data_IF_173368030212
#
_entry.id   IF_173368030212
#
_cell.length_a   1.000
_cell.length_b   1.000
_cell.length_c   1.000
_cell.angle_alpha   90.00
_cell.angle_beta   90.00
_cell.angle_gamma   90.00
#
_symmetry.space_group_name_H-M   'P 1'
#
loop_
_entity.id
_entity.type
_entity.pdbx_description
1 polymer ?
#
# COMPACT_ATOMS: atom_id res chain seq x y z
N UNK A 1 38.34 -21.68 21.61
CA UNK A 1 38.57 -20.47 19.98
C UNK A 1 37.65 -20.69 19.46
N UNK A 2 37.73 -21.89 18.99
CA UNK A 2 36.46 -21.68 17.71
C UNK A 2 34.42 -21.75 18.38
N UNK A 3 34.71 -21.66 19.39
CA UNK A 3 33.21 -21.46 20.07
C UNK A 3 32.85 -19.78 20.28
N UNK A 4 33.91 -18.99 20.24
CA UNK A 4 34.10 -17.67 20.38
C UNK A 4 33.76 -16.89 19.20
N UNK A 5 34.98 -17.23 18.46
CA UNK A 5 34.86 -16.89 16.76
C UNK A 5 33.57 -17.05 16.27
N UNK A 6 32.43 -18.34 16.48
CA UNK A 6 31.34 -18.70 16.35
C UNK A 6 30.47 -17.45 16.61
N UNK A 7 30.60 -17.41 17.77
CA UNK A 7 29.42 -16.38 18.84
C UNK A 7 30.55 -14.79 17.88
N UNK A 8 31.34 -14.11 17.86
CA UNK A 8 31.45 -13.05 17.07
C UNK A 8 30.37 -12.98 15.73
N UNK A 9 31.04 -13.83 15.10
CA UNK A 9 30.91 -14.08 13.61
C UNK A 9 28.80 -13.87 13.43
N UNK A 10 28.52 -14.43 14.14
CA UNK A 10 27.06 -14.71 14.77
C UNK A 10 26.05 -13.32 14.66
N UNK A 11 26.44 -12.67 16.12
CA UNK A 11 26.50 -11.65 16.28
C UNK A 11 26.69 -10.51 15.66
N UNK A 12 27.72 -10.43 14.62
CA UNK A 12 28.33 -9.36 13.73
C UNK A 12 27.00 -9.46 12.75
N UNK A 13 26.95 -10.68 12.25
CA UNK A 13 25.58 -11.04 11.14
C UNK A 13 24.13 -10.47 11.68
N UNK A 14 24.21 -10.93 12.87
CA UNK A 14 22.54 -10.00 14.06
C UNK A 14 22.62 -8.58 13.81
N UNK A 15 23.70 -8.16 13.82
CA UNK A 15 23.77 -6.55 13.68
C UNK A 15 23.61 -5.92 12.36
N UNK A 16 24.34 -7.15 11.41
CA UNK A 16 24.49 -6.10 10.40
C UNK A 16 22.43 -7.09 9.44
N UNK A 17 22.05 -7.53 9.99
CA UNK A 17 20.79 -7.91 9.78
C UNK A 17 19.73 -6.70 10.44
N UNK A 18 20.05 -6.01 11.65
CA UNK A 18 19.52 -5.18 12.14
C UNK A 18 19.71 -3.83 11.55
N UNK A 19 20.65 -3.35 11.33
CA UNK A 19 21.23 -2.34 10.34
C UNK A 19 20.71 -1.90 8.92
N UNK A 20 20.48 -3.02 8.67
CA UNK A 20 19.41 -3.55 7.21
C UNK A 20 18.50 -3.20 7.42
N UNK A 21 17.91 -3.61 8.64
CA UNK A 21 16.15 -3.55 8.48
C UNK A 21 16.15 -2.04 8.75
N UNK A 22 17.02 -1.17 9.87
CA UNK A 22 16.94 -0.08 9.89
C UNK A 22 17.43 0.48 8.75
N UNK A 23 17.69 0.78 7.84
CA UNK A 23 17.55 1.29 6.17
C UNK A 23 16.55 0.60 6.03
N UNK A 24 16.03 -0.41 5.69
CA UNK A 24 14.28 -0.56 5.16
C UNK A 24 13.12 0.25 5.75
N UNK A 25 13.90 1.05 6.98
CA UNK A 25 12.55 1.86 7.74
C UNK A 25 12.09 3.15 6.67
N UNK A 26 13.74 3.59 6.23
CA UNK A 26 13.48 4.91 5.91
C UNK A 26 14.08 4.66 4.34
N UNK A 27 14.42 4.05 3.29
CA UNK A 27 14.88 3.81 1.90
C UNK A 27 14.41 2.13 1.53
N UNK A 28 12.81 2.38 0.72
CA UNK A 28 12.10 1.28 0.76
C UNK A 28 12.44 0.60 0.06
N UNK A 29 13.17 1.08 -1.18
CA UNK A 29 14.03 1.10 -2.80
C UNK A 29 15.41 0.01 -2.36
N UNK A 30 15.74 0.52 -0.99
CA UNK A 30 17.04 -0.48 -0.17
C UNK A 30 17.26 -2.33 -0.20
N UNK A 31 16.91 -2.55 -1.87
CA UNK A 31 17.11 -4.14 -1.88
C UNK A 31 18.86 -4.70 -2.76
N UNK A 32 19.42 -4.67 -1.29
CA UNK A 32 20.53 -5.30 -1.91
C UNK A 32 21.26 -6.24 -2.28
N UNK A 33 19.85 -7.42 -2.78
CA UNK A 33 20.11 -8.81 -3.61
C UNK A 33 19.73 -8.58 -4.41
N UNK A 34 18.48 -7.08 -5.21
CA UNK A 34 18.04 -7.00 -6.08
C UNK A 34 16.10 -7.03 -5.53
N UNK A 35 15.69 -6.21 -6.36
CA UNK A 35 14.00 -6.10 -6.09
C UNK A 35 13.33 -7.85 -6.01
N UNK A 36 13.87 -7.83 -7.57
CA UNK A 36 13.17 -8.88 -8.29
C UNK A 36 13.31 -10.33 -7.01
N UNK A 37 14.52 -10.29 -6.36
CA UNK A 37 14.55 -11.61 -5.38
C UNK A 37 13.81 -11.70 -4.61
N UNK A 38 13.16 -10.35 -3.84
CA UNK A 38 12.02 -10.04 -3.04
C UNK A 38 10.32 -10.25 -3.40
N UNK A 39 10.89 -10.24 -4.70
CA UNK A 39 9.04 -9.97 -5.41
C UNK A 39 8.59 -11.15 -5.62
N UNK A 40 9.92 -12.52 -5.72
CA UNK A 40 9.80 -14.08 -5.81
C UNK A 40 9.95 -14.51 -4.69
N UNK A 41 10.22 -14.39 -3.52
CA UNK A 41 9.79 -14.68 -2.25
C UNK A 41 8.90 -14.85 -1.77
N UNK A 42 8.79 -16.01 -0.50
CA UNK A 42 7.53 -16.60 -0.54
C UNK A 42 6.86 -15.76 0.45
N UNK A 43 5.49 -16.10 0.82
CA UNK A 43 4.72 -15.03 1.63
C UNK A 43 5.20 -15.21 3.14
N UNK A 44 5.87 -14.54 3.86
CA UNK A 44 6.44 -14.66 4.56
C UNK A 44 6.21 -13.31 5.24
N UNK A 45 6.15 -13.02 6.57
CA UNK A 45 5.88 -11.72 7.17
C UNK A 45 7.41 -11.33 7.95
N UNK A 46 7.62 -10.12 7.37
CA UNK A 46 8.83 -9.33 7.60
C UNK A 46 8.64 -8.47 9.22
N UNK A 47 8.86 -9.51 9.74
CA UNK A 47 9.10 -8.96 11.49
C UNK A 47 9.66 -7.44 11.96
N UNK A 48 10.68 -7.72 11.07
CA UNK A 48 11.97 -6.25 11.47
C UNK A 48 10.88 -4.95 10.60
N UNK A 49 10.87 -5.64 9.41
CA UNK A 49 10.53 -4.14 8.45
C UNK A 49 8.95 -3.70 9.28
N UNK A 50 8.10 -4.73 9.85
CA UNK A 50 6.63 -4.36 10.24
C UNK A 50 6.71 -3.93 11.60
N UNK A 51 7.93 -3.32 12.35
CA UNK A 51 8.16 -2.88 13.71
C UNK A 51 7.52 -1.28 13.35
N UNK A 52 7.42 -0.30 12.63
CA UNK A 52 7.03 0.76 12.49
C UNK A 52 5.26 0.59 12.31
N UNK A 53 4.55 -0.36 11.61
CA UNK A 53 3.57 -0.94 11.96
C UNK A 53 3.23 -1.01 13.12
N UNK A 54 3.90 -1.96 13.82
CA UNK A 54 3.43 -2.32 15.42
C UNK A 54 3.41 -1.21 16.36
N UNK A 55 4.46 -0.50 16.34
CA UNK A 55 4.86 1.13 17.06
C UNK A 55 3.65 1.86 16.37
N UNK A 56 2.69 2.13 15.44
CA UNK A 56 1.52 2.66 15.49
C UNK A 56 0.51 2.19 16.02
N UNK A 57 0.19 0.56 16.01
CA UNK A 57 -0.97 0.70 16.93
C UNK A 57 -0.61 0.49 18.04
N UNK A 58 0.52 -0.08 18.81
CA UNK A 58 1.10 0.08 20.07
C UNK A 58 0.83 1.70 20.56
N UNK A 59 1.01 2.42 20.10
CA UNK A 59 0.90 3.78 20.30
C UNK A 59 -0.05 4.59 20.22
N UNK A 60 -1.21 3.95 19.92
CA UNK A 60 -2.72 4.00 20.43
C UNK A 60 -3.30 4.00 22.18
N UNK A 61 -1.78 2.87 22.62
CA UNK A 61 -2.11 2.67 24.19
C UNK A 61 -1.94 4.17 24.72
N UNK A 62 -1.22 5.41 24.28
CA UNK A 62 -0.66 6.27 24.68
C UNK A 62 -1.95 7.26 25.10
N UNK A 63 -3.30 6.99 24.26
CA UNK A 63 -4.33 7.42 24.51
C UNK A 63 -5.13 7.16 25.64
N UNK A 64 -4.44 5.97 26.18
CA UNK A 64 -4.77 5.70 27.55
C UNK A 64 -4.67 6.34 29.03
N UNK A 65 -3.51 6.49 28.43
CA UNK A 65 -2.14 7.36 29.31
C UNK A 65 -2.71 8.63 29.47
N UNK A 66 -3.45 9.39 28.82
CA UNK A 66 -3.38 10.85 29.07
C UNK A 66 -4.37 11.28 28.73
N UNK A 67 -5.61 10.32 28.95
CA UNK A 67 -6.85 10.06 28.87
C UNK A 67 -7.15 10.98 27.29
N UNK A 68 -8.41 11.96 27.60
CA UNK A 68 -8.90 12.20 26.27
C UNK A 68 -9.48 13.43 26.27
N UNK A 69 -9.77 14.55 25.58
CA UNK A 69 -10.35 15.87 25.24
C UNK A 69 -11.32 15.79 23.86
N UNK A 70 -12.40 16.36 24.07
CA UNK A 70 -13.45 16.90 23.27
C UNK A 70 -13.05 17.08 21.88
N UNK A 71 -11.66 18.26 22.11
CA UNK A 71 -11.05 19.05 21.20
C UNK A 71 -10.18 17.34 19.85
N UNK A 72 -9.39 16.91 21.06
CA UNK A 72 -8.34 16.00 20.38
C UNK A 72 -9.03 14.77 19.62
N UNK A 73 -10.09 14.22 20.42
CA UNK A 73 -11.42 13.24 19.49
C UNK A 73 -11.79 13.96 18.08
N UNK A 74 -12.30 15.27 18.60
CA UNK A 74 -13.38 15.98 17.46
C UNK A 74 -11.78 16.19 16.29
N UNK A 75 -10.73 16.53 16.57
CA UNK A 75 -9.49 16.65 15.31
C UNK A 75 -9.13 15.11 15.01
N UNK A 76 -9.27 14.03 15.87
CA UNK A 76 -8.89 12.72 15.51
C UNK A 76 -9.98 12.60 14.15
N UNK A 77 -11.22 12.49 14.97
CA UNK A 77 -12.00 12.58 13.74
C UNK A 77 -12.29 13.19 12.27
N UNK A 78 -11.98 14.38 12.21
CA UNK A 78 -11.83 15.40 11.17
C UNK A 78 -10.38 14.50 10.25
N UNK A 79 -9.43 14.97 11.02
CA UNK A 79 -7.98 14.44 10.64
C UNK A 79 -7.78 13.05 9.54
N UNK A 80 -8.84 11.74 10.22
CA UNK A 80 -9.22 10.86 9.80
C UNK A 80 -9.56 10.58 7.97
N UNK A 81 -11.04 11.83 8.29
CA UNK A 81 -11.64 12.47 6.95
C UNK A 81 -10.68 12.69 5.85
N UNK A 82 -10.31 13.45 6.71
CA UNK A 82 -8.88 14.51 5.47
C UNK A 82 -8.38 13.58 5.00
N UNK A 83 -7.42 13.22 5.75
CA UNK A 83 -6.85 11.59 5.36
C UNK A 83 -7.09 10.60 4.21
N UNK A 84 -8.79 10.11 4.96
CA UNK A 84 -9.60 9.26 3.96
C UNK A 84 -9.79 9.99 2.45
N UNK A 85 -10.00 11.03 2.68
CA UNK A 85 -10.08 12.01 1.23
C UNK A 85 -8.53 11.87 0.55
N UNK A 86 -7.33 11.64 0.58
CA UNK A 86 -5.90 11.61 0.15
C UNK A 86 -5.80 10.71 -0.02
N UNK A 87 -6.29 9.33 0.41
CA UNK A 87 -6.77 7.57 0.01
C UNK A 87 -7.33 7.58 -1.41
N UNK A 88 -8.36 7.99 -1.00
CA UNK A 88 -9.26 7.75 -2.15
C UNK A 88 -9.50 8.72 -2.82
N UNK A 89 -9.34 10.04 -2.96
CA UNK A 89 -9.37 10.85 -4.32
C UNK A 89 -8.07 11.00 -4.66
N UNK A 90 -7.20 11.01 -4.01
CA UNK A 90 -5.06 11.56 -4.58
C UNK A 90 -4.46 10.00 -4.94
N UNK A 91 -4.60 9.06 -3.73
CA UNK A 91 -3.95 7.89 -4.29
C UNK A 91 -4.48 6.76 -4.93
N UNK A 92 -5.93 6.58 -5.01
CA UNK A 92 -6.97 5.71 -5.53
C UNK A 92 -7.38 6.59 -7.00
N UNK A 93 -7.70 7.32 -6.65
CA UNK A 93 -8.85 8.46 -8.45
C UNK A 93 -7.41 8.79 -9.40
N UNK A 94 -6.54 9.39 -8.73
CA UNK A 94 -5.38 10.58 -9.13
C UNK A 94 -4.38 9.46 -9.39
N UNK A 95 -3.41 8.84 -8.81
CA UNK A 95 -2.20 7.84 -8.95
C UNK A 95 -2.37 7.02 -9.53
N UNK A 96 -3.90 5.64 -9.41
CA UNK A 96 -3.87 4.84 -9.84
C UNK A 96 -4.92 4.77 -11.16
N UNK A 97 -5.79 5.05 -11.26
CA UNK A 97 -6.47 5.51 -12.21
C UNK A 97 -6.74 6.87 -13.09
N UNK A 98 -6.41 7.90 -12.68
CA UNK A 98 -5.94 9.04 -13.63
C UNK A 98 -7.27 9.51 -14.35
N UNK A 99 -8.07 9.78 -13.03
CA UNK A 99 -9.53 9.90 -13.55
C UNK A 99 -9.85 11.50 -13.72
N UNK A 100 -8.82 12.30 -13.31
CA UNK A 100 -8.56 13.77 -12.96
C UNK A 100 -7.35 14.47 -13.32
N UNK A 101 -7.02 15.44 -13.69
CA UNK A 101 -5.48 16.21 -14.46
C UNK A 101 -5.57 17.27 -13.33
N UNK A 102 -3.61 17.36 -12.82
CA UNK A 102 -3.37 18.44 -12.30
C UNK A 102 -2.17 19.46 -13.06
N UNK A 103 -1.60 20.53 -12.35
CA UNK A 103 -0.32 20.86 -12.92
C UNK A 103 0.68 19.79 -11.93
N UNK A 104 1.91 20.39 -12.85
CA UNK A 104 2.97 19.51 -11.96
C UNK A 104 3.18 19.75 -10.46
N UNK A 105 3.35 20.89 -9.77
CA UNK A 105 3.13 21.50 -8.47
C UNK A 105 2.20 20.92 -7.83
N UNK A 106 0.71 20.76 -8.26
CA UNK A 106 -0.29 20.01 -8.07
C UNK A 106 0.07 18.75 -7.53
N UNK A 107 0.44 18.06 -8.56
CA UNK A 107 1.13 16.33 -8.23
C UNK A 107 1.84 16.16 -7.49
N UNK A 108 2.74 16.91 -7.36
CA UNK A 108 3.94 17.46 -6.02
C UNK A 108 3.37 17.07 -4.34
N UNK A 109 2.67 18.64 -4.73
CA UNK A 109 1.09 18.67 -3.16
C UNK A 109 0.68 17.31 -3.02
N UNK A 110 -0.14 16.96 -3.97
CA UNK A 110 -1.26 15.81 -3.88
C UNK A 110 -0.42 13.90 -3.72
N UNK A 111 1.00 14.24 -3.78
CA UNK A 111 1.69 13.16 -3.62
C UNK A 111 2.29 13.40 -2.36
N UNK A 112 2.22 14.52 -1.45
CA UNK A 112 2.45 14.89 -0.81
C UNK A 112 1.19 14.95 1.26
N UNK A 113 0.05 15.22 0.34
CA UNK A 113 -0.99 15.27 1.25
C UNK A 113 -1.30 13.67 1.32
N UNK A 114 -0.97 12.56 0.09
CA UNK A 114 -1.08 11.03 -0.20
C UNK A 114 -0.26 10.31 1.18
N UNK A 115 1.09 10.94 1.14
CA UNK A 115 2.29 10.45 2.37
C UNK A 115 1.52 10.08 3.36
N UNK A 116 1.06 11.73 4.19
CA UNK A 116 0.22 12.25 5.62
C UNK A 116 -0.39 10.96 6.03
N UNK A 117 -1.24 9.85 5.13
CA UNK A 117 -1.94 8.71 5.36
C UNK A 117 -1.05 7.37 5.94
N UNK A 118 0.22 7.34 5.75
CA UNK A 118 0.82 6.62 6.15
C UNK A 118 0.78 4.95 5.69
N UNK A 119 0.48 5.12 4.39
CA UNK A 119 -0.19 4.23 3.42
C UNK A 119 0.93 3.74 2.43
N UNK A 120 2.03 3.91 2.78
CA UNK A 120 3.59 3.48 1.73
C UNK A 120 3.62 4.59 0.57
N UNK A 121 4.38 4.62 -0.17
CA UNK A 121 4.51 5.91 -1.55
C UNK A 121 3.57 5.86 -2.75
N UNK A 122 3.52 7.08 -3.62
CA UNK A 122 2.36 6.80 -4.28
C UNK A 122 2.38 5.98 -5.53
N UNK A 123 3.67 5.58 -5.75
CA UNK A 123 3.86 4.84 -6.81
C UNK A 123 3.83 3.43 -6.11
N UNK A 124 4.24 3.07 -4.96
CA UNK A 124 3.73 1.32 -4.60
C UNK A 124 2.46 1.25 -4.18
N UNK A 125 1.65 2.59 -4.41
CA UNK A 125 0.62 2.11 -3.78
C UNK A 125 -0.60 1.92 -5.04
N UNK A 126 -0.21 2.45 -6.44
CA UNK A 126 -0.63 2.69 -7.61
C UNK A 126 0.21 1.09 -8.43
N UNK A 127 1.20 0.96 -7.78
CA UNK A 127 1.23 -0.46 -8.87
C UNK A 127 0.33 -1.82 -7.99
N UNK A 128 0.34 -1.52 -6.27
CA UNK A 128 -0.57 -2.30 -6.31
C UNK A 128 -2.00 -2.59 -6.61
N UNK A 129 -2.51 -0.90 -6.31
CA UNK A 129 -3.71 -1.22 -7.01
C UNK A 129 -4.18 -1.97 -8.58
N UNK A 130 -3.06 -1.01 -9.16
CA UNK A 130 -3.42 -1.77 -10.58
C UNK A 130 -3.37 -3.03 -10.82
N UNK A 131 -2.16 -3.88 -10.17
CA UNK A 131 -2.10 -4.73 -10.26
C UNK A 131 -2.96 -6.25 -9.72
N UNK A 132 -4.09 -5.22 -8.79
CA UNK A 132 -5.23 -5.40 -8.35
C UNK A 132 -6.22 -5.85 -9.11
N UNK A 133 -6.52 -4.55 -9.53
CA UNK A 133 -7.52 -4.86 -11.24
C UNK A 133 -6.89 -5.24 -12.25
N UNK A 134 -6.20 -5.96 -12.09
CA UNK A 134 -5.57 -6.67 -13.38
C UNK A 134 -5.88 -8.16 -13.17
N UNK A 135 -5.91 -8.49 -12.04
CA UNK A 135 -5.63 -9.79 -11.31
C UNK A 135 -7.12 -9.80 -10.15
N UNK A 136 -7.68 -9.49 -9.70
CA UNK A 136 -8.88 -8.94 -8.93
C UNK A 136 -9.45 -10.48 -8.95
N UNK A 137 -9.20 -10.81 -7.59
CA UNK A 137 -9.46 -12.09 -6.82
C UNK A 137 -9.56 -13.65 -8.31
N UNK A 138 -7.98 -12.95 -8.59
CA UNK A 138 -6.76 -14.22 -9.21
C UNK A 138 -6.19 -14.71 -7.81
N UNK A 139 -5.28 -15.97 -8.38
CA UNK A 139 -4.07 -16.49 -7.04
C UNK A 139 -3.07 -15.24 -7.13
N UNK A 140 -3.06 -14.61 -8.10
CA UNK A 140 -1.87 -13.30 -8.32
C UNK A 140 -2.27 -12.18 -7.52
N UNK A 141 -3.50 -12.20 -7.12
CA UNK A 141 -3.93 -10.74 -6.51
C UNK A 141 -3.43 -10.94 -5.39
N UNK A 142 -2.39 -10.07 -4.33
CA UNK A 142 -1.69 -10.01 -3.13
C UNK A 142 -2.83 -10.06 -2.66
N UNK A 143 -3.86 -9.65 -2.46
CA UNK A 143 -5.19 -8.98 -1.36
C UNK A 143 -6.55 -9.94 -1.30
N UNK A 144 -6.44 -10.79 -2.55
CA UNK A 144 -7.95 -11.04 -2.32
C UNK A 144 -8.70 -11.84 -1.26
N UNK A 145 -9.56 -11.87 -0.86
CA UNK A 145 -9.75 -12.31 0.64
C UNK A 145 -10.39 -13.52 0.20
N UNK A 146 -10.64 -13.95 -0.85
CA UNK A 146 -11.11 -15.38 -1.68
C UNK A 146 -9.90 -16.35 -2.08
N UNK A 147 -8.96 -15.87 -2.38
CA UNK A 147 -7.68 -16.42 -2.34
C UNK A 147 -6.95 -16.76 -1.17
N UNK A 148 -7.01 -15.68 -0.57
CA UNK A 148 -6.01 -15.56 0.90
C UNK A 148 -7.03 -15.90 2.03
N UNK A 149 -7.89 -15.37 2.39
CA UNK A 149 -8.45 -15.47 3.38
C UNK A 149 -8.71 -14.30 3.51
N UNK A 150 -9.67 -13.72 5.06
CA UNK A 150 -10.02 -12.24 5.35
C UNK A 150 -8.87 -11.43 6.12
N UNK A 151 -8.18 -12.38 7.24
CA UNK A 151 -7.00 -11.69 8.07
C UNK A 151 -5.85 -11.56 7.10
N UNK A 152 -5.63 -12.04 5.81
CA UNK A 152 -4.34 -11.72 5.00
C UNK A 152 -4.18 -10.83 3.72
N UNK A 153 -5.53 -10.76 3.41
CA UNK A 153 -6.24 -9.40 2.62
C UNK A 153 -6.19 -8.32 3.54
N UNK A 154 -6.55 -8.37 5.24
CA UNK A 154 -6.83 -6.91 5.62
C UNK A 154 -5.89 -6.76 6.03
N UNK A 155 -4.35 -7.36 6.50
CA UNK A 155 -3.41 -7.04 7.10
C UNK A 155 -1.96 -7.72 6.60
N UNK A 156 -2.40 -9.12 5.99
CA UNK A 156 -0.91 -9.47 6.15
C UNK A 156 -0.57 -9.48 4.78
N UNK A 157 -0.93 -9.31 3.92
CA UNK A 157 -0.24 -9.21 2.53
C UNK A 157 0.69 -7.99 2.22
N UNK A 158 0.53 -6.79 3.18
CA UNK A 158 1.60 -5.52 3.92
C UNK A 158 2.49 -5.88 4.29
N UNK A 159 2.33 -6.72 5.19
CA UNK A 159 3.35 -7.35 6.31
C UNK A 159 4.69 -8.63 5.64
N UNK A 160 4.26 -8.73 4.22
CA UNK A 160 5.04 -9.93 3.63
C UNK A 160 6.61 -9.33 2.70
N UNK A 161 7.25 -9.71 3.16
CA UNK A 161 7.91 -9.33 2.46
C UNK A 161 8.52 -9.33 0.39
N UNK A 162 7.53 -9.77 0.21
CA UNK A 162 7.51 -10.24 -1.07
C UNK A 162 6.75 -8.93 -1.84
N UNK A 163 5.59 -7.87 -1.36
CA UNK A 163 5.08 -6.65 -1.45
C UNK A 163 5.48 -5.70 -1.24
N UNK A 164 7.03 -5.05 -0.55
CA UNK A 164 7.78 -4.45 -0.59
C UNK A 164 7.73 -3.34 -1.29
N UNK A 165 8.72 -4.22 -2.27
CA UNK A 165 9.63 -3.62 -3.68
C UNK A 165 8.05 -3.06 -4.42
N UNK A 166 8.84 -1.47 -4.64
CA UNK A 166 7.35 -1.01 -5.56
C UNK A 166 8.38 -1.83 -7.04
N UNK A 167 7.14 -2.58 -8.08
CA UNK A 167 7.54 -2.50 -9.77
C UNK A 167 7.37 -0.90 -10.24
N UNK A 168 8.78 -0.74 -10.47
CA UNK A 168 8.48 0.58 -11.60
C UNK A 168 8.25 0.50 -12.76
N UNK A 169 8.56 -0.64 -13.32
CA UNK A 169 8.34 -1.33 -14.96
C UNK A 169 6.46 -1.08 -14.89
N UNK A 170 5.81 -1.37 -13.84
CA UNK A 170 4.22 -1.30 -14.04
C UNK A 170 3.67 0.29 -13.92
N UNK A 171 4.35 1.05 -13.26
CA UNK A 171 4.18 2.63 -13.07
C UNK A 171 4.88 3.68 -14.01
N UNK A 172 5.54 3.09 -15.00
CA UNK A 172 6.04 4.18 -15.39
C UNK A 172 5.99 5.44 -16.04
N UNK A 173 4.47 6.01 -16.09
CA UNK A 173 3.85 6.52 -16.14
C UNK A 173 3.79 7.79 -15.12
N UNK A 174 3.92 7.52 -13.71
CA UNK A 174 4.15 7.99 -12.09
C UNK A 174 6.04 7.82 -12.44
N UNK A 175 6.51 6.78 -12.47
CA UNK A 175 8.42 6.97 -12.40
C UNK A 175 9.18 7.64 -13.41
N UNK A 176 8.85 8.26 -13.96
CA UNK A 176 9.26 9.41 -15.03
C UNK A 176 9.22 10.74 -14.29
N UNK A 177 8.81 10.90 -12.84
CA UNK A 177 8.72 12.59 -12.25
C UNK A 177 9.77 11.97 -10.86
N UNK A 178 11.26 12.11 -10.97
CA UNK A 178 11.96 12.16 -9.83
C UNK A 178 11.75 12.44 -8.16
N UNK A 179 10.75 13.53 -8.21
CA UNK A 179 9.76 13.74 -7.09
C UNK A 179 8.91 12.90 -6.52
N UNK A 180 7.92 12.17 -7.63
CA UNK A 180 7.38 10.76 -6.95
C UNK A 180 8.34 9.82 -6.73
N UNK A 181 9.22 9.68 -7.05
CA UNK A 181 10.64 8.25 -6.62
C UNK A 181 10.80 8.90 -5.58
N UNK A 182 11.47 9.61 -5.36
CA UNK A 182 12.09 10.26 -3.91
C UNK A 182 11.16 10.09 -3.15
N UNK A 183 9.79 10.68 -3.00
CA UNK A 183 8.85 10.04 -2.12
C UNK A 183 7.96 8.67 -1.69
N UNK A 184 8.35 8.11 -2.68
CA UNK A 184 8.25 6.53 -3.17
C UNK A 184 9.01 6.08 -2.20
N UNK A 185 10.12 6.17 -2.38
CA UNK A 185 11.19 6.04 -1.84
C UNK A 185 11.78 6.01 -0.38
N UNK A 186 11.83 7.32 -0.09
CA UNK A 186 11.25 7.35 1.35
C UNK A 186 10.37 7.96 2.22
N UNK A 187 8.97 7.20 1.90
CA UNK A 187 7.72 7.10 2.14
C UNK A 187 7.52 7.10 3.56
N UNK A 188 8.80 7.02 4.33
CA UNK A 188 8.51 7.24 5.90
C UNK A 188 8.83 8.54 6.39
N UNK A 189 9.32 9.62 5.64
CA UNK A 189 9.50 11.09 5.94
C UNK A 189 8.00 11.37 6.28
N UNK A 190 7.50 11.53 5.42
CA UNK A 190 6.14 12.32 5.45
C UNK A 190 5.44 12.08 6.70
N UNK A 191 4.86 10.90 6.93
CA UNK A 191 4.32 10.39 7.99
C UNK A 191 5.07 10.63 9.69
N UNK A 192 6.29 10.97 9.51
CA UNK A 192 7.17 11.54 10.64
C UNK A 192 7.00 12.86 11.33
N UNK A 193 7.51 13.45 9.84
CA UNK A 193 6.91 15.51 9.76
C UNK A 193 5.47 15.20 10.09
N UNK A 194 4.35 14.49 9.71
CA UNK A 194 3.02 14.65 9.99
C UNK A 194 2.85 14.29 11.29
N UNK A 195 3.27 13.35 12.09
CA UNK A 195 3.46 12.98 14.04
C UNK A 195 3.97 14.52 14.60
N UNK A 196 4.94 14.78 14.14
CA UNK A 196 5.82 15.86 14.95
C UNK A 196 4.77 17.47 13.83
N UNK A 197 3.98 17.41 13.39
CA UNK A 197 2.94 18.23 13.09
C UNK A 197 1.94 18.57 14.02
N UNK A 198 1.30 16.99 13.92
CA UNK A 198 0.48 17.46 14.80
C UNK A 198 0.67 17.32 16.27
N UNK A 199 2.24 16.97 16.45
CA UNK A 199 2.45 17.08 18.00
C UNK A 199 2.97 18.94 18.35
N UNK A 200 3.00 19.23 17.76
CA UNK A 200 3.53 20.67 17.40
C UNK A 200 2.78 21.42 17.46
N UNK A 201 1.35 21.13 17.07
CA UNK A 201 0.08 21.73 17.12
C UNK A 201 -0.74 21.80 18.69
N UNK A 202 -0.50 20.51 18.44
CA UNK A 202 -0.85 20.30 19.97
C UNK A 202 -0.45 21.32 20.95
N UNK A 203 1.06 21.04 21.23
CA UNK A 203 1.92 22.46 22.07
C UNK A 203 1.45 23.61 21.43
N UNK A 204 1.46 24.25 20.34
CA UNK A 204 0.71 25.28 20.18
C UNK A 204 -0.59 25.63 20.51
N UNK A 205 -1.58 24.47 21.12
CA UNK A 205 -2.86 24.85 20.80
C UNK A 205 -2.58 24.75 22.49
N UNK A 206 -2.45 23.76 23.34
CA UNK A 206 -1.82 23.91 24.99
C UNK A 206 -1.33 25.38 25.77
N UNK A 207 -0.58 25.97 24.59
CA UNK A 207 0.09 27.18 25.15
C UNK A 207 -0.36 28.18 24.78
N UNK A 208 -1.67 28.50 23.58
CA UNK A 208 -2.06 29.85 23.12
C UNK A 208 -3.53 29.92 23.41
N UNK A 209 -3.91 28.86 23.75
CA UNK A 209 -5.24 28.43 24.02
C UNK A 209 -5.80 27.63 24.71
N UNK A 210 -5.28 27.72 25.78
CA UNK A 210 -5.34 26.71 27.06
C UNK A 210 -6.56 26.46 27.35
N UNK A 211 -7.84 27.21 26.89
CA UNK A 211 -9.32 26.96 26.82
C UNK A 211 -10.12 26.01 26.46
N UNK A 212 -9.24 25.36 25.18
CA UNK A 212 -9.71 24.31 24.32
C UNK A 212 -8.99 22.53 24.79
N UNK A 213 -8.81 23.00 26.47
CA UNK A 213 -8.52 21.59 27.47
C UNK A 213 -8.06 20.77 26.39
N UNK A 214 -6.90 20.60 25.51
CA UNK A 214 -6.10 19.65 25.44
C UNK A 214 -4.83 20.06 25.50
N UNK A 215 -4.05 18.67 25.50
CA UNK A 215 -2.77 18.69 25.55
C UNK A 215 -1.86 18.68 24.28
N UNK A 216 -0.19 18.45 23.48
CA UNK A 216 0.22 18.19 22.94
C UNK A 216 0.27 16.64 22.64
N UNK A 217 0.15 16.10 24.01
CA UNK A 217 0.25 14.46 24.10
C UNK A 217 -1.03 13.93 23.63
N UNK A 218 -2.20 14.31 24.26
CA UNK A 218 -3.50 14.04 23.71
C UNK A 218 -3.55 14.06 21.95
N UNK A 219 -2.84 15.82 21.83
CA UNK A 219 -2.92 15.62 20.37
C UNK A 219 -2.07 14.54 19.55
N UNK A 220 -0.85 13.98 20.15
CA UNK A 220 0.02 13.27 19.36
C UNK A 220 -0.67 11.89 19.37
N UNK A 221 -1.52 11.19 20.16
CA UNK A 221 -1.92 10.03 20.62
C UNK A 221 -3.34 9.91 19.82
N UNK A 222 -3.91 10.71 19.78
CA UNK A 222 -5.31 10.86 19.02
C UNK A 222 -5.20 11.35 17.72
N UNK A 223 -4.91 12.55 17.83
CA UNK A 223 -4.47 13.42 16.68
C UNK A 223 -4.00 12.49 15.16
N UNK A 224 -2.69 11.74 15.50
CA UNK A 224 -2.03 10.84 14.87
C UNK A 224 -2.08 9.49 14.97
N UNK A 225 -1.88 8.51 15.77
CA UNK A 225 -1.87 7.40 16.52
C UNK A 225 -3.00 6.82 16.16
N UNK A 226 -4.38 7.21 16.85
CA UNK A 226 -6.10 6.54 16.74
C UNK A 226 -6.00 6.73 15.41
N UNK A 227 -6.01 8.04 15.20
CA UNK A 227 -6.60 8.40 13.65
C UNK A 227 -5.89 7.69 12.16
N UNK A 228 -4.62 7.46 12.56
CA UNK A 228 -3.78 6.66 11.42
C UNK A 228 -4.43 5.41 11.50
N UNK A 229 -4.93 4.68 12.82
CA UNK A 229 -4.59 3.35 12.79
C UNK A 229 -5.82 3.28 12.70
N UNK A 230 -7.24 4.29 12.94
CA UNK A 230 -8.39 3.68 12.07
C UNK A 230 -8.75 3.88 10.50
N UNK A 231 -7.50 5.14 10.19
CA UNK A 231 -7.70 4.91 9.03
C UNK A 231 -6.92 4.02 8.36
N UNK A 232 -5.64 3.35 8.56
CA UNK A 232 -5.19 1.94 7.91
C UNK A 232 -6.06 1.07 7.93
N UNK A 233 -7.10 0.82 9.04
CA UNK A 233 -8.17 -0.01 9.04
C UNK A 233 -9.37 0.47 7.84
N UNK A 234 -9.77 1.39 8.22
CA UNK A 234 -10.71 1.81 7.03
C UNK A 234 -10.64 1.27 5.70
N UNK A 235 -9.16 1.69 5.59
CA UNK A 235 -8.92 1.04 4.09
C UNK A 235 -8.73 -0.07 4.12
N UNK A 236 -7.96 -0.79 4.75
CA UNK A 236 -8.33 -2.43 4.50
C UNK A 236 -9.09 -2.84 4.52
N UNK A 237 -10.12 -2.18 5.15
CA UNK A 237 -11.79 -2.72 5.03
C UNK A 237 -12.44 -2.60 3.46
N UNK A 238 -11.82 -2.27 2.80
CA UNK A 238 -11.98 -2.31 0.97
C UNK A 238 -11.48 -3.62 1.11
N UNK A 239 -10.04 -3.54 0.84
CA UNK A 239 -9.81 -5.12 0.63
C UNK A 239 -10.13 -6.20 0.88
N UNK A 240 -10.26 -6.08 2.57
CA UNK A 240 -11.36 -7.60 3.08
C UNK A 240 -12.72 -7.30 3.04
N UNK A 241 -13.36 -6.35 2.88
CA UNK A 241 -14.83 -6.62 3.15
C UNK A 241 -15.39 -6.62 2.12
N UNK A 242 -15.05 -5.52 0.51
CA UNK A 242 -15.42 -5.33 0.11
C UNK A 242 -15.66 -5.79 -1.19
N UNK A 243 -15.29 -7.06 -1.15
CA UNK A 243 -15.59 -8.71 -1.96
C UNK A 243 -16.06 -9.55 -1.28
N UNK A 244 -16.65 -9.32 -0.04
CA UNK A 244 -17.27 -9.99 0.98
C UNK A 244 -19.11 -9.83 0.84
N UNK A 245 -18.50 -8.29 1.11
CA UNK A 245 -20.17 -7.82 1.98
C UNK A 245 -20.51 -6.83 1.04
N UNK A 246 -21.81 -6.84 0.75
CA UNK A 246 -22.28 -6.08 0.05
C UNK A 246 -23.51 -6.76 -1.38
N UNK A 247 -23.87 -5.60 -2.58
CA UNK A 247 -24.73 -6.17 -3.61
C UNK A 247 -24.03 -5.84 -4.73
N UNK A 248 -24.07 -6.98 -5.30
CA UNK A 248 -23.52 -6.63 -7.17
C UNK A 248 -24.07 -6.03 -8.31
N UNK A 249 -24.21 -4.69 -8.59
CA UNK A 249 -24.99 -3.83 -9.40
C UNK A 249 -24.87 -4.46 -10.90
N UNK A 250 -23.41 -5.07 -10.98
CA UNK A 250 -22.68 -4.85 -12.40
C UNK A 250 -21.94 -6.48 -12.77
N UNK A 251 -22.07 -7.67 -13.58
CA UNK A 251 -21.46 -8.68 -13.85
C UNK A 251 -19.95 -7.76 -13.76
N UNK A 252 -19.08 -8.30 -12.86
CA UNK A 252 -17.86 -7.81 -13.01
C UNK A 252 -17.14 -9.60 -13.38
N UNK A 253 -15.58 -9.79 -13.05
CA UNK A 253 -14.54 -11.02 -13.50
C UNK A 253 -15.20 -11.36 -11.96
N UNK A 254 -14.78 -10.44 -11.10
CA UNK A 254 -14.09 -10.18 -9.81
C UNK A 254 -15.51 -10.44 -8.92
N UNK A 255 -15.23 -10.68 -7.47
CA UNK A 255 -16.43 -10.38 -6.89
C UNK A 255 -17.10 -9.10 -6.27
N UNK A 256 -16.38 -8.15 -6.29
CA UNK A 256 -16.31 -6.59 -5.66
C UNK A 256 -18.21 -6.08 -5.56
N UNK A 257 -18.27 -5.81 -4.38
CA UNK A 257 -19.84 -5.63 -4.45
C UNK A 257 -19.31 -4.01 -4.06
N UNK A 258 -20.66 -3.62 -4.17
CA UNK A 258 -21.56 -2.17 -3.11
C UNK A 258 -21.87 -2.31 -1.96
N UNK A 259 -21.30 -1.55 -1.35
CA UNK A 259 -21.79 -1.31 -0.08
C UNK A 259 -21.67 -0.14 0.74
N UNK A 260 -22.78 0.50 1.42
CA UNK A 260 -22.90 2.00 1.94
C UNK A 260 -22.26 2.55 2.63
N UNK A 261 -22.62 0.84 4.07
CA UNK A 261 -21.79 1.28 5.55
C UNK A 261 -20.44 1.32 4.87
N UNK A 262 -19.52 0.61 4.27
CA UNK A 262 -18.35 1.17 3.72
C UNK A 262 -17.79 2.50 2.81
N UNK A 263 -18.99 2.54 2.17
CA UNK A 263 -18.59 3.88 1.64
C UNK A 263 -19.36 5.15 2.30
N UNK A 264 -19.45 5.32 3.31
CA UNK A 264 -19.93 6.09 4.37
C UNK A 264 -18.22 6.25 4.92
N UNK A 265 -17.51 5.61 5.39
CA UNK A 265 -16.61 5.27 6.01
C UNK A 265 -15.35 5.43 5.56
N UNK A 266 -15.49 5.24 4.31
CA UNK A 266 -13.95 5.15 3.30
C UNK A 266 -14.51 6.33 2.23
N UNK A 267 -15.54 7.54 2.06
CA UNK A 267 -15.46 8.72 1.54
C UNK A 267 -16.30 8.27 0.37
N UNK A 268 -16.43 6.90 0.19
CA UNK A 268 -17.48 6.22 -1.48
C UNK A 268 -16.65 5.30 -2.36
N UNK A 269 -15.53 4.33 -1.61
CA UNK A 269 -14.79 3.70 -1.99
C UNK A 269 -15.47 2.19 -1.67
N UNK A 270 -16.96 2.28 -1.08
CA UNK A 270 -17.92 1.08 -0.98
C UNK A 270 -18.65 1.00 -1.68
N UNK A 271 -18.58 1.54 -3.03
CA UNK A 271 -19.04 1.82 -4.25
C UNK A 271 -18.52 0.67 -5.08
N UNK A 272 -17.99 -0.21 -4.82
CA UNK A 272 -16.54 -0.68 -5.12
C UNK A 272 -16.88 -1.67 -6.70
N UNK A 273 -18.20 -2.47 -6.57
CA UNK A 273 -18.51 -2.93 -7.97
C UNK A 273 -18.84 -2.04 -8.97
N UNK A 274 -18.95 -0.92 -8.76
CA UNK A 274 -19.46 0.40 -9.90
C UNK A 274 -17.78 0.61 -10.11
N UNK A 275 -17.42 0.65 -9.08
CA UNK A 275 -15.83 1.09 -9.79
C UNK A 275 -14.84 -0.11 -10.13
N UNK A 276 -14.62 -1.25 -10.08
CA UNK A 276 -14.22 -2.54 -10.72
C UNK A 276 -15.19 -2.91 -12.13
N UNK A 277 -16.34 -2.18 -12.10
CA UNK A 277 -17.16 -1.94 -13.80
C UNK A 277 -16.46 -0.61 -14.68
N UNK A 278 -16.02 0.03 -14.13
CA UNK A 278 -15.42 1.66 -14.66
C UNK A 278 -14.87 2.16 -13.85
N UNK A 279 -13.32 2.08 -13.60
CA UNK A 279 -11.96 2.53 -13.16
C UNK A 279 -12.12 3.82 -13.29
N UNK A 280 -12.29 4.26 -14.50
CA UNK A 280 -11.60 5.92 -15.23
C UNK A 280 -12.82 6.43 -14.90
N UNK A 281 -13.78 6.42 -14.28
CA UNK A 281 -14.86 7.60 -13.97
C UNK A 281 -14.09 8.22 -12.41
N UNK A 282 -14.18 9.15 -12.62
CA UNK A 282 -13.78 10.05 -11.05
C UNK A 282 -15.44 9.67 -10.35
N UNK A 283 -16.32 9.48 -10.51
CA UNK A 283 -17.24 9.16 -9.07
C UNK A 283 -17.38 7.64 -9.45
N UNK A 284 -17.43 6.96 -8.21
CA UNK A 284 -17.72 5.66 -7.61
C UNK A 284 -18.57 5.54 -7.13
N UNK A 285 -19.78 6.06 -6.62
CA UNK A 285 -21.41 6.28 -6.72
C UNK A 285 -21.83 6.73 -8.04
N UNK A 286 -22.27 5.74 -9.02
CA UNK A 286 -22.50 6.50 -10.39
C UNK A 286 -24.15 7.28 -10.21
N UNK A 287 -24.93 6.65 -9.37
CA UNK A 287 -26.15 7.35 -9.41
C UNK A 287 -26.26 8.58 -8.18
N UNK A 288 -26.99 9.44 -8.20
CA UNK A 288 -26.81 10.45 -7.32
C UNK A 288 -27.45 9.63 -6.19
N UNK A 289 -28.27 9.06 -5.80
CA UNK A 289 -28.22 8.37 -4.65
C UNK A 289 -27.24 7.43 -3.98
N UNK A 290 -26.15 7.59 -4.74
CA UNK A 290 -25.21 6.67 -4.35
C UNK A 290 -23.76 7.99 -3.92
N UNK A 291 -24.39 7.81 -2.42
CA UNK A 291 -22.87 9.00 -1.99
C UNK A 291 -21.78 9.12 -1.87
N UNK A 292 -21.32 9.84 -2.74
CA UNK A 292 -19.73 10.02 -2.52
C UNK A 292 -19.36 11.10 -2.32
N UNK A 293 -18.59 11.30 -1.00
CA UNK A 293 -17.77 12.39 -0.72
C UNK A 293 -16.75 13.00 -1.74
N UNK A 294 -15.76 11.45 -1.82
CA UNK A 294 -14.62 12.27 -2.78
C UNK A 294 -15.05 12.86 -3.96
N UNK A 295 -16.00 12.39 -4.53
CA UNK A 295 -16.32 12.91 -6.00
C UNK A 295 -16.58 14.44 -5.39
N UNK A 296 -17.51 14.89 -4.26
CA UNK A 296 -17.93 16.08 -4.25
C UNK A 296 -16.97 16.96 -3.67
N UNK A 297 -15.80 16.61 -2.70
CA UNK A 297 -14.83 17.27 -2.54
C UNK A 297 -13.67 17.44 -3.78
N UNK A 298 -13.67 16.32 -4.56
CA UNK A 298 -12.43 16.67 -6.25
C UNK A 298 -13.65 17.42 -7.00
N UNK A 299 -14.60 17.65 -7.10
CA UNK A 299 -15.86 18.78 -7.27
C UNK A 299 -15.44 20.10 -7.20
N UNK A 300 -15.62 20.04 -5.55
CA UNK A 300 -15.20 21.38 -5.24
C UNK A 300 -13.55 21.75 -5.11
N UNK A 301 -12.44 20.92 -5.32
CA UNK A 301 -11.37 21.32 -5.89
C UNK A 301 -11.00 21.76 -7.28
N UNK A 302 -12.01 21.07 -8.27
CA UNK A 302 -12.47 21.41 -9.70
C UNK A 302 -12.48 22.92 -9.87
N UNK A 303 -13.16 23.27 -9.12
CA UNK A 303 -13.39 24.70 -9.06
C UNK A 303 -12.45 26.01 -8.66
N UNK A 304 -11.72 25.60 -8.22
CA UNK A 304 -10.26 26.23 -7.47
C UNK A 304 -9.59 26.07 -8.53
N UNK A 305 -9.67 25.41 -9.81
CA UNK A 305 -8.94 25.07 -10.79
C UNK A 305 -7.38 24.47 -10.40
N UNK A 306 -7.32 23.45 -8.90
CA UNK A 306 -5.98 23.17 -8.93
C UNK A 306 -5.99 21.55 -9.84
N UNK A 307 -7.19 21.32 -10.15
CA UNK A 307 -7.71 20.12 -11.01
C UNK A 307 -8.56 20.23 -11.38
N UNK A 308 -8.31 19.75 -12.37
CA UNK A 308 -9.64 19.39 -14.10
C UNK A 308 -9.68 18.30 -14.84
N UNK A 309 -10.50 18.38 -15.79
CA UNK A 309 -10.83 17.53 -16.43
C UNK A 309 -11.38 16.01 -15.44
N UNK A 310 -12.14 16.11 -14.84
CA UNK A 310 -12.61 14.63 -14.30
C UNK A 310 -13.81 14.28 -15.00
N UNK A 311 -13.26 13.11 -15.03
CA UNK A 311 -14.29 11.69 -16.11
C UNK A 311 -15.63 11.62 -15.42
N UNK A 312 -15.90 11.61 -16.43
CA UNK A 312 -17.96 10.93 -16.03
C UNK A 312 -18.47 10.09 -16.07
N UNK A 313 -18.81 9.24 -15.81
CA UNK A 313 -19.60 7.56 -16.18
C UNK A 313 -19.91 8.13 -17.35
N UNK A 314 -19.61 7.04 -18.49
CA UNK A 314 -20.66 6.59 -19.59
C UNK A 314 -21.94 6.71 -19.41
N UNK A 315 -22.57 7.04 -20.08
CA UNK A 315 -24.38 6.75 -20.50
C UNK A 315 -24.62 5.46 -20.48
N UNK A 316 -24.00 4.56 -21.18
CA UNK A 316 -23.98 3.35 -21.74
C UNK A 316 -23.88 2.73 -20.38
N UNK A 317 -22.80 2.88 -19.19
CA UNK A 317 -22.59 2.29 -17.99
C UNK A 317 -23.73 2.32 -17.19
N UNK A 318 -24.12 3.54 -17.19
CA UNK A 318 -25.57 4.43 -16.09
C UNK A 318 -26.73 3.33 -17.13
N UNK A 319 -27.17 2.90 -18.12
CA UNK A 319 -28.10 2.36 -18.59
C UNK A 319 -27.91 0.99 -17.94
N UNK A 320 -26.49 0.11 -18.33
CA UNK A 320 -26.58 -1.41 -18.18
C UNK A 320 -26.49 -1.25 -16.53
N UNK A 321 -26.29 -0.58 -15.63
CA UNK A 321 -26.75 -1.00 -14.30
C UNK A 321 -28.39 0.05 -13.84
N UNK A 322 -29.01 0.66 -14.42
CA UNK A 322 -30.03 0.58 -14.31
C UNK A 322 -31.05 -0.49 -14.60
N UNK A 323 -30.75 -1.49 -15.63
CA UNK A 323 -31.32 -2.43 -16.15
C UNK A 323 -31.06 -3.41 -15.51
N UNK A 324 -30.18 -3.72 -15.19
CA UNK A 324 -29.58 -4.51 -14.20
C UNK A 324 -30.20 -4.78 -12.70
N UNK A 325 -31.27 -5.79 -12.62
CA UNK A 325 -32.20 -6.26 -11.24
C UNK A 325 -30.39 -7.10 -10.95
N UNK A 326 -30.82 -7.37 -9.53
CA UNK A 326 -29.16 -7.32 -8.70
C UNK A 326 -28.96 -9.09 -9.17
N UNK A 327 -27.76 -8.99 -10.03
CA UNK A 327 -26.87 -10.45 -10.05
C UNK A 327 -27.28 -10.91 -9.21
N UNK A 328 -27.86 -11.75 -9.03
CA UNK A 328 -28.03 -12.59 -7.94
C UNK A 328 -26.36 -13.85 -8.72
N UNK A 329 -25.71 -14.16 -7.71
CA UNK A 329 -24.16 -14.32 -7.63
C UNK A 329 -24.33 -15.49 -8.79
N UNK A 330 -23.18 -15.46 -9.33
CA UNK A 330 -22.58 -16.08 -10.54
C UNK A 330 -22.52 -17.38 -9.71
N UNK A 331 -22.87 -18.69 -10.18
CA UNK A 331 -22.54 -19.73 -9.19
C UNK A 331 -21.17 -20.36 -8.85
N UNK A 332 -21.06 -19.95 -7.62
CA UNK A 332 -19.49 -20.28 -6.99
C UNK A 332 -18.61 -20.56 -7.71
N UNK A 333 -17.67 -20.23 -8.58
CA UNK A 333 -16.66 -21.51 -8.68
C UNK A 333 -16.35 -22.04 -7.04
N UNK A 334 -16.65 -23.20 -7.06
CA UNK A 334 -16.62 -23.68 -5.47
C UNK A 334 -15.61 -23.06 -4.36
N UNK A 335 -16.19 -21.48 -4.02
CA UNK A 335 -15.45 -21.69 -2.71
C UNK A 335 -15.21 -22.29 -1.93
N UNK A 336 -14.04 -22.32 -1.59
CA UNK A 336 -13.52 -23.18 -0.79
C UNK A 336 -14.48 -22.96 1.01
N UNK A 337 -15.49 -24.10 0.82
CA UNK A 337 -16.31 -24.15 2.23
C UNK A 337 -15.71 -23.06 2.42
N UNK A 338 -17.05 -22.49 3.46
CA UNK A 338 -16.61 -21.75 4.73
C UNK A 338 -15.32 -22.63 5.65
N UNK A 339 -14.18 -22.23 5.47
CA UNK A 339 -13.12 -23.11 6.41
C UNK A 339 -13.89 -22.00 7.35
N UNK A 340 -14.10 -22.51 8.68
CA UNK A 340 -13.95 -22.37 9.43
C UNK A 340 -13.01 -21.15 10.32
N UNK A 341 -13.13 -20.10 10.78
CA UNK A 341 -12.35 -19.26 11.49
C UNK A 341 -11.96 -19.83 12.66
N UNK A 342 -11.36 -20.68 12.15
CA UNK A 342 -10.50 -22.03 13.32
C UNK A 342 -9.22 -21.00 13.66
N UNK A 343 -8.89 -21.41 15.02
CA UNK A 343 -8.00 -21.25 15.74
C UNK A 343 -6.80 -21.80 14.80
N UNK A 344 -6.70 -22.76 13.63
CA UNK A 344 -5.57 -23.28 13.21
C UNK A 344 -5.30 -22.39 12.27
N UNK A 345 -6.07 -20.89 11.58
CA UNK A 345 -6.31 -20.25 10.16
C UNK A 345 -5.55 -19.28 10.94
N UNK A 346 -5.30 -18.65 12.13
CA UNK A 346 -4.64 -17.92 12.98
C UNK A 346 -3.77 -17.98 13.65
N UNK A 347 -3.26 -19.27 13.62
CA UNK A 347 -1.77 -19.51 13.83
C UNK A 347 -0.73 -19.45 12.02
N UNK A 348 -1.36 -19.42 11.52
CA UNK A 348 -0.48 -19.40 10.09
C UNK A 348 -0.60 -17.90 9.69
N UNK A 349 -1.55 -17.46 10.04
CA UNK A 349 -1.52 -15.76 9.79
C UNK A 349 -0.82 -14.72 11.22
N UNK A 350 -0.93 -15.12 12.19
CA UNK A 350 -0.38 -14.40 13.25
C UNK A 350 -0.11 -15.58 14.67
N UNK A 351 1.41 -15.50 14.74
CA UNK A 351 2.28 -16.31 16.02
C UNK A 351 1.27 -16.22 16.82
N UNK A 352 0.91 -16.76 18.06
CA UNK A 352 0.58 -16.09 19.27
C UNK A 352 2.04 -15.45 20.15
N UNK A 353 1.83 -14.60 21.18
CA UNK A 353 2.84 -13.72 21.95
C UNK A 353 3.30 -14.91 22.24
N UNK A 354 2.71 -16.02 22.37
CA UNK A 354 4.13 -17.54 23.23
C UNK A 354 4.93 -18.12 21.96
N UNK A 355 4.32 -18.23 20.52
CA UNK A 355 5.18 -18.26 19.60
C UNK A 355 6.38 -17.48 19.24
N UNK A 356 6.20 -16.19 19.79
CA UNK A 356 7.12 -15.10 19.66
C UNK A 356 8.17 -15.39 20.27
N UNK A 357 7.70 -15.51 21.58
CA UNK A 357 9.05 -15.71 22.69
C UNK A 357 9.94 -17.19 22.42
N UNK A 358 9.30 -18.49 21.76
CA UNK A 358 9.76 -19.53 21.33
C UNK A 358 10.41 -19.04 20.26
N UNK A 359 9.88 -18.68 19.36
CA UNK A 359 10.80 -17.86 17.65
C UNK A 359 12.42 -17.00 18.80
N UNK A 360 12.03 -16.60 19.30
CA UNK A 360 13.21 -15.84 19.88
C UNK A 360 14.33 -17.01 20.46
N UNK A 361 13.92 -17.99 20.37
CA UNK A 361 14.30 -19.17 21.53
C UNK A 361 15.26 -20.07 20.92
N UNK A 362 14.67 -20.87 19.46
CA UNK A 362 14.70 -21.94 18.80
C UNK A 362 15.24 -21.51 17.66
N UNK A 363 16.38 -20.72 17.03
CA UNK A 363 17.31 -21.16 16.31
C UNK A 363 18.18 -21.47 15.79
N UNK A 364 17.82 -23.13 15.86
CA UNK A 364 18.83 -24.15 15.58
C UNK A 364 19.49 -23.85 14.47
N UNK A 365 20.67 -24.67 14.41
CA UNK A 365 21.72 -24.17 13.75
C UNK A 365 21.66 -25.09 12.82
N UNK A 366 21.37 -24.33 11.20
CA UNK A 366 21.66 -25.42 10.22
C UNK A 366 23.37 -25.30 9.56
N UNK A 367 23.93 -26.40 10.38
CA UNK A 367 24.87 -27.18 9.81
C UNK A 367 24.74 -28.33 9.44
N UNK A 368 24.53 -29.41 8.60
CA UNK A 368 24.61 -30.24 8.46
C UNK A 368 25.95 -30.35 6.87
N UNK A 369 26.65 -31.08 7.01
CA UNK A 369 28.06 -31.12 6.24
C UNK A 369 27.80 -31.40 4.70
N UNK A 370 27.59 -30.50 3.75
CA UNK A 370 27.70 -31.07 2.19
C UNK A 370 28.92 -32.24 2.51
N UNK A 371 28.85 -33.35 1.90
CA UNK A 371 29.93 -34.37 1.57
C UNK A 371 29.94 -34.07 -0.14
N UNK A 372 31.60 -33.67 0.20
CA UNK A 372 32.44 -33.01 -1.10
C UNK A 372 32.97 -34.21 -1.95
N UNK A 373 31.93 -34.97 -2.75
CA UNK A 373 31.83 -35.94 -3.83
C UNK A 373 32.87 -35.26 -4.85
N UNK A 374 34.40 -35.18 -4.92
CA UNK A 374 35.48 -35.29 -6.20
C UNK A 374 34.98 -35.54 -7.57
N UNK A 375 34.75 -35.57 -8.78
CA UNK A 375 34.80 -36.06 -9.85
C UNK A 375 36.27 -35.79 -10.40
N UNK A 376 36.57 -36.42 -10.75
CA UNK A 376 38.08 -36.65 -11.10
C UNK A 376 38.39 -35.89 -12.74
N UNK A 377 39.65 -35.12 -13.09
CA UNK A 377 40.43 -34.45 -14.27
C UNK A 377 40.67 -35.38 -15.61
N UNK A 378 39.69 -35.23 -16.47
CA UNK A 378 40.47 -35.47 -17.87
C UNK A 378 40.37 -33.99 -18.66
N UNK A 379 41.76 -34.15 -19.15
CA UNK A 379 42.37 -33.13 -20.11
C UNK A 379 42.06 -33.95 -21.19
N UNK A 380 41.61 -33.16 -22.36
CA UNK A 380 42.27 -32.61 -23.33
C UNK A 380 41.97 -31.28 -24.00
N UNK A 381 43.02 -31.54 -24.76
CA UNK A 381 43.85 -30.12 -25.73
C UNK A 381 42.88 -30.02 -26.98
N UNK A 382 43.37 -28.91 -27.18
CA UNK A 382 43.05 -28.29 -28.80
C UNK A 382 41.99 -27.56 -29.27
N UNK A 383 42.20 -26.36 -29.57
CA UNK A 383 42.22 -25.50 -30.73
C UNK A 383 41.64 -24.08 -30.29
N UNK A 384 42.72 -23.48 -31.20
CA UNK A 384 42.53 -22.03 -31.30
C UNK A 384 42.74 -21.84 -32.75
N UNK A 385 42.54 -20.84 -33.36
CA UNK A 385 41.73 -19.38 -33.15
C UNK A 385 41.32 -19.16 -34.63
N UNK A 386 40.59 -17.62 -34.26
CA UNK A 386 40.47 -16.23 -35.99
C UNK A 386 39.10 -15.81 -35.49
N UNK A 387 39.23 -14.82 -35.38
CA UNK A 387 39.65 -13.82 -35.16
C UNK A 387 38.61 -12.89 -36.63
N UNK A 388 37.91 -11.52 -36.38
CA UNK A 388 37.49 -10.92 -37.15
C UNK A 388 36.32 -9.51 -36.37
N UNK A 389 37.57 -8.27 -36.10
CA UNK A 389 37.25 -7.57 -36.87
C UNK A 389 36.30 -6.24 -36.96
N UNK A 390 36.28 -5.41 -36.14
CA UNK A 390 35.59 -4.31 -36.68
C UNK A 390 34.48 -3.24 -37.72
N UNK A 391 33.45 -3.15 -37.52
CA UNK A 391 33.82 -1.56 -38.35
C UNK A 391 32.07 -0.98 -37.86
N UNK A 392 32.34 0.22 -37.11
CA UNK A 392 31.18 1.37 -38.40
C UNK A 392 30.17 1.53 -37.43
N UNK A 393 30.13 2.83 -37.08
CA UNK A 393 28.39 3.49 -36.59
C UNK A 393 28.13 3.92 -37.97
N UNK A 394 27.07 4.37 -38.33
CA UNK A 394 26.75 5.84 -39.28
C UNK A 394 25.59 6.55 -38.39
N UNK A 395 25.99 7.70 -38.38
CA UNK A 395 25.50 8.79 -37.90
C UNK A 395 24.47 9.51 -38.45
N UNK A 396 23.09 9.63 -38.44
CA UNK A 396 22.23 10.28 -39.37
C UNK A 396 21.51 11.02 -38.50
N UNK A 397 21.72 12.25 -38.33
CA UNK A 397 21.03 13.55 -38.72
C UNK A 397 19.19 13.82 -38.42
N UNK A 398 19.14 14.88 -38.22
CA UNK A 398 17.92 15.66 -37.68
C UNK A 398 17.48 16.72 -39.37
N UNK A 399 15.86 16.40 -39.35
CA UNK A 399 15.97 17.71 -39.77
C UNK A 399 14.51 18.63 -38.95
N UNK A 400 15.10 19.64 -38.57
CA UNK A 400 14.23 21.06 -38.06
C UNK A 400 13.41 21.30 -39.75
N UNK A 401 12.11 21.70 -39.16
CA UNK A 401 10.99 23.02 -39.95
C UNK A 401 10.29 23.31 -39.14
N UNK A 402 9.73 24.00 -38.54
CA UNK A 402 8.94 25.51 -38.46
C UNK A 402 8.06 25.85 -39.27
N UNK A 403 6.73 26.23 -38.14
CA UNK A 403 5.80 27.06 -38.81
C UNK A 403 4.73 26.93 -39.15
N UNK A 404 3.87 27.60 -38.32
CA UNK A 404 2.28 28.47 -39.46
C UNK A 404 1.01 27.62 -38.95
N UNK A 405 0.26 28.43 -38.31
CA UNK A 405 -0.98 28.10 -38.46
C UNK A 405 -1.71 27.98 -36.91
#
# INVERSE_FOLDING_TARGET
>A
MASIISRASRAAARLRRAGIAIVHWFDTDYAPRGADKLRTAPDQVDWVRCIPFIILHAGCLGALWTGWSPFAVGFSVAFYFVRMFAVTGIYHRYFSHKTYSTSRVGHFLLALWGGTTVQRGPLWWAYHHRHHHQHSDEPEDAHSPHVHGFWWSHIGWITCRRNFPTDYSKVRDLAKFPELVLLNRFDTVIPILTGIAVWGLGWMLETFVPSLGTTKWQMLWWGFFVSTTALFHGTCSINSLAHLMGRRRFKTTDDSRNSLILALITLGEGWHNNHHRYQSATRNGFYWWEIDPTYYGLKLLSWTGLIWGLKPVPQSILDEGSRGGHVTSVAQKSAPTHGDFSYATLKRVVPTAAAMAVATATVAPADAPVKTGSPAVHNDLAGRPQGYSASATPTAAYPSETACG
#
